data_IF_779378233311
#
_entry.id   IF_779378233311
#
_cell.length_a   1.000
_cell.length_b   1.000
_cell.length_c   1.000
_cell.angle_alpha   90.00
_cell.angle_beta   90.00
_cell.angle_gamma   90.00
#
_symmetry.space_group_name_H-M   'P 1'
#
loop_
_entity.id
_entity.type
_entity.pdbx_description
1 polymer ?
#
# COMPACT_ATOMS: atom_id res chain seq x y z
N UNK A 1 -3.22 -4.92 13.46
CA UNK A 1 -2.52 -3.25 13.81
C UNK A 1 -3.64 -2.71 12.82
N UNK A 2 -4.66 -1.97 12.85
CA UNK A 2 -5.56 -1.40 12.30
C UNK A 2 -4.77 -0.02 11.94
N UNK A 3 -4.61 0.85 11.02
CA UNK A 3 -4.24 2.24 10.46
C UNK A 3 -5.04 2.89 11.13
N UNK A 4 -4.45 4.33 11.48
CA UNK A 4 -5.61 5.47 12.12
C UNK A 4 -6.08 6.05 11.26
N UNK A 5 -6.94 7.15 11.05
CA UNK A 5 -7.33 7.94 10.23
C UNK A 5 -6.91 9.09 10.17
N UNK A 6 -6.31 9.55 9.10
CA UNK A 6 -5.96 10.68 8.80
C UNK A 6 -6.65 11.87 7.99
N UNK A 7 -7.20 13.07 8.49
CA UNK A 7 -8.29 14.08 8.21
C UNK A 7 -7.49 14.53 6.81
N UNK A 8 -7.45 14.47 5.33
CA UNK A 8 -6.60 15.28 4.18
C UNK A 8 -7.61 16.08 3.19
N UNK A 9 -8.24 16.23 3.96
CA UNK A 9 -9.38 17.87 3.49
C UNK A 9 -9.01 18.46 4.80
N UNK A 10 -8.80 18.05 5.98
CA UNK A 10 -8.77 19.65 6.93
C UNK A 10 -7.34 20.37 6.67
N UNK A 11 -6.79 18.92 5.90
CA UNK A 11 -4.97 19.90 5.76
C UNK A 11 -5.14 20.78 4.03
N UNK A 12 -4.96 22.16 4.85
CA UNK A 12 -5.23 23.16 3.76
C UNK A 12 -3.97 23.65 2.88
N UNK A 13 -3.18 23.72 4.30
CA UNK A 13 -2.14 24.69 4.42
C UNK A 13 -1.16 23.56 5.47
N UNK A 14 0.32 24.50 5.09
CA UNK A 14 1.50 23.95 6.18
C UNK A 14 1.49 24.11 7.55
N UNK A 15 0.57 25.23 7.80
CA UNK A 15 0.74 25.29 9.09
C UNK A 15 -0.29 24.64 9.67
N UNK A 16 -1.38 24.00 9.60
CA UNK A 16 -2.23 22.90 9.72
C UNK A 16 -1.27 21.86 10.79
N UNK A 17 -0.15 21.40 9.67
CA UNK A 17 0.80 20.55 10.48
C UNK A 17 1.14 20.76 11.64
N UNK A 18 1.64 22.04 12.26
CA UNK A 18 1.72 22.70 13.43
C UNK A 18 0.61 22.54 14.94
N UNK A 19 -0.16 22.24 14.05
CA UNK A 19 -1.40 21.89 15.16
C UNK A 19 -0.97 21.27 15.96
N UNK A 20 -1.18 21.13 17.76
CA UNK A 20 -0.70 20.27 18.45
C UNK A 20 -2.23 19.56 19.18
N UNK A 21 -3.20 19.47 18.38
CA UNK A 21 -4.37 19.11 18.82
C UNK A 21 -5.05 18.48 17.53
N UNK A 22 -5.30 17.31 17.57
CA UNK A 22 -6.48 16.67 16.62
C UNK A 22 -7.91 17.39 16.06
N UNK A 23 -7.90 17.60 15.55
CA UNK A 23 -8.96 18.26 14.77
C UNK A 23 -10.32 16.98 15.16
N UNK A 24 -11.34 18.29 15.05
CA UNK A 24 -12.66 17.89 15.74
C UNK A 24 -13.13 16.57 14.58
N UNK A 25 -14.04 15.59 15.21
CA UNK A 25 -14.49 14.25 14.16
C UNK A 25 -15.36 14.63 12.91
N UNK A 26 -15.78 15.53 13.16
CA UNK A 26 -16.18 16.41 11.65
C UNK A 26 -15.80 16.99 10.60
N UNK A 27 -14.30 17.20 10.84
CA UNK A 27 -13.48 17.23 10.27
C UNK A 27 -12.84 16.39 9.36
N UNK A 28 -12.70 15.13 10.03
CA UNK A 28 -12.81 13.66 9.56
C UNK A 28 -13.52 13.83 8.39
N UNK A 29 -13.68 13.70 6.94
CA UNK A 29 -14.30 13.44 5.72
C UNK A 29 -13.47 13.43 4.98
N UNK A 30 -13.67 12.42 4.10
CA UNK A 30 -13.43 12.44 2.72
C UNK A 30 -14.39 12.00 1.72
N UNK A 31 -14.07 12.70 0.55
CA UNK A 31 -14.79 12.85 -0.40
C UNK A 31 -14.93 12.10 -1.47
N UNK A 32 -14.27 10.46 -1.25
CA UNK A 32 -14.11 9.40 -1.42
C UNK A 32 -14.92 8.71 -0.72
N UNK A 33 -14.74 8.61 0.65
CA UNK A 33 -15.21 7.83 1.96
C UNK A 33 -16.06 7.95 2.79
N UNK A 34 -16.97 9.50 2.63
CA UNK A 34 -17.68 10.02 3.84
C UNK A 34 -17.00 10.14 4.77
N UNK A 35 -17.86 10.73 5.88
CA UNK A 35 -17.87 11.07 7.43
C UNK A 35 -16.85 9.82 7.88
N UNK A 36 -16.61 9.26 8.96
CA UNK A 36 -15.78 8.60 9.96
C UNK A 36 -16.78 8.05 11.01
N UNK A 37 -16.60 6.80 11.75
CA UNK A 37 -17.20 6.64 12.84
C UNK A 37 -16.70 7.12 13.80
N UNK A 38 -17.64 7.09 15.28
CA UNK A 38 -16.78 7.80 16.28
C UNK A 38 -15.62 6.61 16.69
N UNK A 39 -16.04 4.94 16.64
CA UNK A 39 -15.20 4.22 16.93
C UNK A 39 -13.47 4.50 15.95
N UNK A 40 -13.58 4.85 14.87
CA UNK A 40 -12.65 5.01 14.03
C UNK A 40 -11.45 6.72 14.44
N UNK A 41 -12.44 7.49 15.26
CA UNK A 41 -12.03 8.48 15.49
C UNK A 41 -11.21 8.49 17.26
N UNK A 42 -12.09 7.38 17.97
CA UNK A 42 -11.45 6.96 19.44
C UNK A 42 -10.01 6.27 18.98
N UNK A 43 -10.01 5.58 17.87
CA UNK A 43 -8.76 4.57 17.76
C UNK A 43 -7.73 5.69 17.28
N UNK A 44 -7.84 6.62 16.29
CA UNK A 44 -7.36 7.85 16.11
C UNK A 44 -6.45 8.45 17.02
N UNK A 45 -7.61 9.08 18.34
CA UNK A 45 -6.97 9.86 19.03
C UNK A 45 -6.22 8.76 20.44
N UNK A 46 -6.07 7.41 20.18
CA UNK A 46 -5.68 6.42 21.15
C UNK A 46 -3.98 6.12 20.25
N UNK A 47 -4.28 6.16 18.68
CA UNK A 47 -2.66 6.44 18.58
C UNK A 47 -2.04 7.40 18.52
N UNK A 48 -2.80 8.25 18.37
CA UNK A 48 -2.21 9.88 19.05
C UNK A 48 -1.14 9.71 20.01
N UNK A 49 -2.05 9.37 21.01
CA UNK A 49 -1.71 9.72 22.98
C UNK A 49 -0.32 8.32 22.77
N UNK A 50 -0.59 7.01 22.45
CA UNK A 50 -0.09 5.94 22.52
C UNK A 50 1.55 6.40 22.05
N UNK A 51 1.28 7.08 20.65
CA UNK A 51 2.52 7.13 19.90
C UNK A 51 3.48 8.71 20.42
N UNK A 52 2.50 9.38 21.27
CA UNK A 52 3.43 10.49 21.67
C UNK A 52 2.87 11.75 20.79
N UNK A 53 2.54 12.08 19.67
CA UNK A 53 2.58 12.72 18.90
C UNK A 53 2.15 14.49 19.29
N UNK A 54 2.90 15.24 19.03
CA UNK A 54 2.93 16.75 19.48
C UNK A 54 2.13 17.90 18.11
N UNK A 55 2.14 17.17 17.37
CA UNK A 55 1.92 17.92 16.29
C UNK A 55 1.07 16.80 14.91
N UNK A 56 0.40 17.82 14.02
CA UNK A 56 -0.48 16.64 13.03
C UNK A 56 0.71 16.52 11.85
N UNK A 57 1.84 17.00 12.32
CA UNK A 57 2.86 16.96 10.95
C UNK A 57 3.59 15.40 11.43
N UNK A 58 3.88 15.15 12.85
CA UNK A 58 4.15 13.95 13.80
C UNK A 58 3.25 13.09 13.45
N UNK A 59 2.03 13.04 13.51
CA UNK A 59 0.69 12.40 12.88
C UNK A 59 0.90 12.04 11.87
N UNK A 60 1.33 12.90 10.95
CA UNK A 60 1.42 13.05 9.41
C UNK A 60 1.87 11.71 9.12
N UNK A 61 3.41 12.01 9.36
CA UNK A 61 4.71 11.09 9.38
C UNK A 61 4.80 9.60 10.20
N UNK A 62 3.68 9.52 10.98
CA UNK A 62 3.34 8.24 11.68
C UNK A 62 2.92 7.19 10.54
N UNK A 63 1.62 7.95 10.20
CA UNK A 63 0.17 7.69 9.36
C UNK A 63 0.79 7.22 7.95
N UNK A 64 2.03 7.77 7.36
CA UNK A 64 2.70 7.63 5.82
C UNK A 64 3.36 6.32 6.00
N UNK A 65 4.29 6.08 7.45
CA UNK A 65 5.31 5.31 7.98
C UNK A 65 4.63 4.17 8.06
N UNK A 66 3.46 3.70 8.43
CA UNK A 66 2.54 2.61 8.55
C UNK A 66 1.98 2.11 7.17
N UNK A 67 1.81 3.47 6.10
CA UNK A 67 1.05 2.91 5.09
C UNK A 67 2.33 2.24 4.11
N UNK A 68 3.54 2.71 4.16
CA UNK A 68 5.03 2.19 3.45
C UNK A 68 4.96 1.10 3.99
N UNK A 69 5.06 0.76 5.61
CA UNK A 69 5.40 -0.42 5.98
C UNK A 69 4.16 -1.37 5.74
N UNK A 70 3.39 -1.72 5.54
CA UNK A 70 2.04 -2.28 5.48
C UNK A 70 2.03 -2.81 3.82
N UNK A 71 2.42 -1.60 3.05
CA UNK A 71 2.63 -1.71 1.40
C UNK A 71 3.95 -2.93 1.10
N UNK A 72 5.24 -2.37 2.07
CA UNK A 72 6.31 -3.56 1.46
C UNK A 72 6.40 -4.61 2.13
N UNK A 73 5.53 -4.98 3.09
CA UNK A 73 5.02 -6.24 3.88
C UNK A 73 4.00 -7.02 2.85
N UNK A 74 3.66 -6.55 2.23
CA UNK A 74 2.34 -6.92 1.16
C UNK A 74 3.04 -7.55 -0.18
N UNK A 75 4.09 -6.39 -0.49
CA UNK A 75 5.25 -6.61 -1.71
C UNK A 75 6.29 -7.62 -1.62
N UNK A 76 6.54 -8.03 0.00
CA UNK A 76 7.96 -8.69 0.41
C UNK A 76 7.56 -10.28 -0.21
N UNK A 77 5.92 -10.31 0.49
CA UNK A 77 4.83 -11.61 0.83
C UNK A 77 5.04 -12.21 -0.86
N UNK A 78 4.21 -11.22 -1.55
CA UNK A 78 4.00 -11.49 -3.23
C UNK A 78 5.21 -11.83 -3.69
N UNK A 79 6.06 -11.24 -3.93
CA UNK A 79 7.57 -11.67 -4.27
C UNK A 79 8.15 -13.16 -3.44
N UNK A 80 8.23 -13.47 -2.96
CA UNK A 80 8.24 -14.67 -2.48
C UNK A 80 7.04 -15.81 -2.75
N UNK A 81 5.90 -15.63 -2.81
CA UNK A 81 4.87 -16.67 -3.38
C UNK A 81 5.21 -16.69 -4.98
N UNK A 82 5.06 -15.81 -5.38
CA UNK A 82 5.73 -16.05 -6.97
C UNK A 82 6.61 -16.23 -7.56
N UNK A 83 8.14 -16.21 -6.67
CA UNK A 83 9.03 -17.11 -7.21
C UNK A 83 9.27 -18.57 -6.95
N UNK A 84 8.71 -19.01 -5.31
CA UNK A 84 8.14 -20.08 -5.21
C UNK A 84 7.54 -20.85 -6.28
N UNK A 85 6.17 -19.95 -6.92
CA UNK A 85 5.28 -20.69 -7.97
C UNK A 85 6.27 -21.16 -9.54
N UNK A 86 7.34 -20.32 -9.54
CA UNK A 86 8.09 -20.50 -11.06
C UNK A 86 9.00 -21.79 -10.53
N UNK A 87 9.89 -21.71 -9.45
CA UNK A 87 10.51 -23.13 -8.91
C UNK A 87 9.78 -23.90 -8.49
N UNK A 88 8.25 -24.35 -8.37
CA UNK A 88 7.90 -25.69 -8.36
C UNK A 88 7.04 -25.80 -10.06
N UNK A 89 6.47 -24.92 -10.63
CA UNK A 89 7.15 -25.72 -11.93
C UNK A 89 7.72 -25.82 -12.72
N UNK A 90 9.44 -24.94 -12.52
CA UNK A 90 10.46 -26.01 -12.64
C UNK A 90 11.27 -27.40 -12.46
N UNK A 91 10.46 -26.75 -11.02
CA UNK A 91 10.59 -28.67 -10.46
C UNK A 91 9.80 -29.70 -10.70
N UNK A 92 8.56 -29.36 -10.89
CA UNK A 92 7.47 -30.54 -11.35
C UNK A 92 7.37 -30.51 -13.28
N UNK A 93 8.39 -29.80 -13.91
CA UNK A 93 8.03 -30.13 -15.25
C UNK A 93 9.68 -30.45 -15.42
N UNK A 94 10.65 -30.44 -14.58
CA UNK A 94 12.14 -30.71 -14.73
C UNK A 94 12.98 -30.07 -16.51
N UNK A 95 12.04 -29.00 -16.92
CA UNK A 95 12.22 -27.72 -17.82
C UNK A 95 13.68 -27.35 -17.28
N UNK A 96 14.82 -27.25 -18.19
CA UNK A 96 16.01 -26.15 -17.77
C UNK A 96 15.66 -24.61 -18.81
N UNK A 97 15.27 -23.83 -18.39
CA UNK A 97 15.44 -22.69 -18.99
C UNK A 97 16.64 -22.38 -19.32
N UNK A 98 17.17 -21.53 -20.73
CA UNK A 98 18.13 -21.58 -21.25
C UNK A 98 18.09 -20.03 -21.68
N UNK A 99 19.41 -19.35 -21.53
CA UNK A 99 19.43 -17.79 -21.71
C UNK A 99 19.53 -17.26 -23.10
N UNK A 100 18.54 -16.87 -23.50
CA UNK A 100 18.27 -15.86 -24.19
C UNK A 100 20.14 -15.08 -25.56
N UNK A 101 20.60 -15.96 -26.18
CA UNK A 101 21.68 -15.81 -26.97
C UNK A 101 21.39 -14.59 -28.07
N UNK A 102 20.09 -14.44 -28.54
CA UNK A 102 20.27 -13.78 -29.71
C UNK A 102 19.08 -12.90 -29.83
N UNK A 103 18.70 -12.18 -30.58
CA UNK A 103 16.96 -11.12 -30.71
C UNK A 103 16.05 -11.86 -31.27
N UNK A 104 16.41 -12.79 -32.19
CA UNK A 104 15.17 -13.24 -32.51
C UNK A 104 14.79 -14.48 -31.92
N UNK A 105 15.32 -14.94 -30.62
CA UNK A 105 14.87 -15.57 -29.52
C UNK A 105 13.69 -14.92 -29.04
N UNK A 106 14.22 -13.51 -28.37
CA UNK A 106 13.39 -12.38 -27.87
C UNK A 106 12.01 -12.65 -28.71
N UNK A 107 12.25 -11.96 -29.74
CA UNK A 107 11.11 -11.62 -30.99
C UNK A 107 10.15 -12.70 -31.01
N UNK A 108 10.98 -13.93 -31.41
CA UNK A 108 9.46 -15.22 -31.38
C UNK A 108 8.64 -15.38 -30.30
N UNK A 109 9.16 -14.97 -28.79
CA UNK A 109 8.70 -15.03 -27.69
C UNK A 109 7.72 -13.88 -27.43
N UNK A 110 8.37 -12.73 -28.02
CA UNK A 110 7.56 -11.69 -27.29
C UNK A 110 6.40 -11.50 -28.53
N UNK A 111 6.11 -12.42 -29.91
CA UNK A 111 4.84 -12.63 -30.90
C UNK A 111 4.18 -13.82 -30.54
N UNK A 112 4.53 -14.70 -29.38
CA UNK A 112 4.44 -15.59 -29.18
C UNK A 112 3.02 -15.21 -28.25
N UNK A 113 3.25 -14.54 -26.79
CA UNK A 113 2.81 -14.01 -25.56
C UNK A 113 0.68 -13.52 -26.57
N UNK A 114 0.18 -14.44 -25.83
CA UNK A 114 -0.96 -13.44 -25.73
C UNK A 114 -1.50 -13.75 -24.34
N UNK A 115 -2.76 -12.65 -24.24
CA UNK A 115 -3.40 -12.76 -23.36
C UNK A 115 -5.06 -13.18 -23.12
N UNK A 116 -5.01 -13.26 -22.11
CA UNK A 116 -6.23 -13.97 -21.79
C UNK A 116 -7.61 -13.01 -22.66
N UNK A 117 -8.29 -14.70 -23.26
CA UNK A 117 -9.80 -13.95 -24.37
C UNK A 117 -10.52 -13.51 -23.55
N UNK A 118 -10.97 -12.20 -23.34
CA UNK A 118 -12.59 -11.61 -22.71
C UNK A 118 -13.33 -11.40 -23.83
N UNK A 119 -14.51 -11.83 -24.24
CA UNK A 119 -15.44 -12.17 -25.19
C UNK A 119 -16.37 -11.66 -23.82
N UNK A 120 -17.08 -10.06 -24.19
CA UNK A 120 -18.11 -9.49 -23.88
C UNK A 120 -19.69 -10.21 -24.16
#
# INVERSE_FOLDING_TARGET
>A
YRKGIFPHEYIDSHDRFKEIELPLIHEFYSVLGGKISQEDYNHTQNIWKEFGCKNLGEYNDLYLKIDVLSLADVWTTFRKTSSLSWDAMLKMTKVKIEKFTEMAMHDFIEKAKRSGIAMA
#
